data_IF_101026813654
#
_entry.id   IF_101026813654
#
_cell.length_a   1.000
_cell.length_b   1.000
_cell.length_c   1.000
_cell.angle_alpha   90.00
_cell.angle_beta   90.00
_cell.angle_gamma   90.00
#
_symmetry.space_group_name_H-M   'P 1'
#
loop_
_entity.id
_entity.type
_entity.pdbx_description
1 polymer ?
#
# COMPACT_ATOMS: atom_id res chain seq x y z
N UNK A 1 -6.26 20.62 14.30
CA UNK A 1 -7.72 20.85 14.14
C UNK A 1 -8.02 21.22 15.77
N UNK A 2 -7.91 20.33 16.40
CA UNK A 2 -7.44 20.45 18.21
C UNK A 2 -7.25 21.58 18.73
N UNK A 3 -5.72 21.96 18.15
CA UNK A 3 -5.39 23.43 18.80
C UNK A 3 -6.55 24.72 17.99
N UNK A 4 -7.06 24.46 16.70
CA UNK A 4 -7.55 25.76 16.33
C UNK A 4 -9.06 25.88 16.98
N UNK A 5 -9.78 24.83 17.30
CA UNK A 5 -11.06 24.63 18.03
C UNK A 5 -10.72 25.25 19.47
N UNK A 6 -9.72 24.95 20.64
CA UNK A 6 -9.48 25.22 21.61
C UNK A 6 -9.26 27.29 21.69
N UNK A 7 -8.45 27.11 20.09
CA UNK A 7 -8.55 28.70 20.25
C UNK A 7 -9.69 29.23 20.25
N UNK A 8 -10.64 28.97 19.22
CA UNK A 8 -11.47 29.62 18.84
C UNK A 8 -12.62 29.69 20.10
N UNK A 9 -12.92 28.99 21.32
CA UNK A 9 -13.55 28.32 21.88
C UNK A 9 -13.27 29.35 23.06
N UNK A 10 -11.83 29.31 23.48
CA UNK A 10 -10.99 30.09 24.35
C UNK A 10 -11.04 31.73 24.17
N UNK A 11 -10.88 32.20 22.61
CA UNK A 11 -11.08 33.15 22.97
C UNK A 11 -12.38 33.80 22.92
N UNK A 12 -13.31 33.34 22.40
CA UNK A 12 -14.82 33.54 22.23
C UNK A 12 -15.18 33.38 23.91
N UNK A 13 -14.70 32.75 25.01
CA UNK A 13 -15.07 31.98 26.51
C UNK A 13 -14.61 33.72 27.09
N UNK A 14 -13.26 34.50 26.53
CA UNK A 14 -12.46 35.57 27.80
C UNK A 14 -13.39 36.42 27.30
N UNK A 15 -13.59 36.47 25.74
CA UNK A 15 -13.77 38.40 25.49
C UNK A 15 -15.19 38.43 25.61
N UNK A 16 -16.41 37.60 25.66
CA UNK A 16 -17.90 37.69 26.25
C UNK A 16 -17.47 37.65 28.03
N UNK A 17 -16.85 36.90 28.55
CA UNK A 17 -17.23 36.81 30.04
C UNK A 17 -16.25 37.99 30.65
N UNK A 18 -15.29 38.60 29.98
CA UNK A 18 -13.93 39.19 30.83
C UNK A 18 -14.00 40.33 29.48
N UNK A 19 -14.94 41.71 29.49
CA UNK A 19 -14.75 42.51 28.43
C UNK A 19 -13.97 43.58 28.45
N UNK A 20 -13.45 43.67 29.93
CA UNK A 20 -13.45 44.98 31.08
C UNK A 20 -11.11 45.04 30.93
N UNK A 21 -11.05 43.66 31.01
CA UNK A 21 -9.75 43.21 31.32
C UNK A 21 -8.56 43.55 30.03
N UNK A 22 -7.34 44.21 31.33
CA UNK A 22 -6.26 44.98 30.81
C UNK A 22 -5.50 43.92 29.82
N UNK A 23 -4.27 43.35 28.85
CA UNK A 23 -3.64 42.57 28.56
C UNK A 23 -2.78 42.15 29.62
N UNK A 24 -2.76 41.02 30.00
CA UNK A 24 -1.52 40.35 30.94
C UNK A 24 -1.48 38.89 30.65
N UNK A 25 -0.34 38.27 30.77
CA UNK A 25 -0.20 36.60 30.95
C UNK A 25 -1.26 35.59 31.20
N UNK A 26 -2.03 36.23 32.30
CA UNK A 26 -3.29 35.21 32.83
C UNK A 26 -3.58 35.19 31.81
N UNK A 27 -4.52 35.94 31.07
CA UNK A 27 -5.70 36.02 29.79
C UNK A 27 -4.83 34.40 28.62
N UNK A 28 -3.70 34.63 28.31
CA UNK A 28 -3.18 33.65 27.37
C UNK A 28 -3.57 32.33 27.87
N UNK A 29 -3.13 32.65 29.83
CA UNK A 29 -3.68 30.78 30.13
C UNK A 29 -4.94 30.72 30.53
N UNK A 30 -5.48 31.85 30.43
CA UNK A 30 -7.21 31.23 30.70
C UNK A 30 -7.70 30.51 29.48
N UNK A 31 -7.67 31.78 28.45
CA UNK A 31 -7.43 31.06 26.96
C UNK A 31 -7.12 29.52 26.67
N UNK A 32 -5.64 29.35 26.76
CA UNK A 32 -5.62 27.66 26.33
C UNK A 32 -6.20 27.17 27.43
N UNK A 33 -5.40 27.03 28.71
CA UNK A 33 -5.68 26.06 30.02
C UNK A 33 -7.29 25.35 30.17
N UNK A 34 -8.23 26.92 30.21
CA UNK A 34 -9.78 26.32 31.23
C UNK A 34 -10.25 25.10 29.44
N UNK A 35 -10.11 25.82 28.54
CA UNK A 35 -10.65 24.57 27.28
C UNK A 35 -9.72 23.30 27.38
N UNK A 36 -8.54 23.21 27.67
CA UNK A 36 -7.77 21.99 27.73
C UNK A 36 -7.98 21.20 28.81
N UNK A 37 -8.26 21.32 29.72
CA UNK A 37 -8.88 20.66 30.90
C UNK A 37 -10.37 20.43 30.72
N UNK A 38 -10.89 21.15 30.41
CA UNK A 38 -12.20 20.79 29.43
C UNK A 38 -12.42 19.36 29.01
N UNK A 39 -11.01 19.10 28.03
CA UNK A 39 -11.16 18.64 26.87
C UNK A 39 -11.38 16.90 27.94
N UNK A 40 -10.46 16.68 29.09
CA UNK A 40 -10.42 15.47 29.99
C UNK A 40 -11.29 15.63 31.16
N UNK A 41 -12.62 16.09 30.89
CA UNK A 41 -13.44 16.25 32.14
C UNK A 41 -13.87 17.25 32.95
N UNK A 42 -13.25 18.21 33.13
CA UNK A 42 -13.37 19.34 33.84
C UNK A 42 -13.85 20.70 33.46
N UNK A 43 -14.93 20.41 33.50
CA UNK A 43 -16.33 21.17 32.75
C UNK A 43 -16.06 22.92 33.24
N UNK A 44 -15.70 23.04 34.87
CA UNK A 44 -15.74 23.89 35.51
C UNK A 44 -17.02 24.80 35.25
N UNK A 45 -17.94 23.79 36.00
CA UNK A 45 -19.72 23.73 36.47
C UNK A 45 -20.06 25.34 36.97
N UNK A 46 -19.41 25.40 37.79
CA UNK A 46 -19.78 27.25 38.69
C UNK A 46 -19.42 28.39 38.00
N UNK A 47 -18.32 28.12 36.67
CA UNK A 47 -17.99 29.00 35.83
C UNK A 47 -18.84 29.50 34.57
N UNK A 48 -19.73 28.74 34.33
CA UNK A 48 -20.20 28.76 33.04
C UNK A 48 -21.07 29.48 32.44
N UNK A 49 -22.38 29.61 33.32
CA UNK A 49 -22.85 31.00 33.59
C UNK A 49 -23.10 31.66 35.05
N UNK A 50 -22.47 32.19 35.27
CA UNK A 50 -22.81 32.86 36.82
C UNK A 50 -23.76 33.67 36.96
N UNK A 51 -24.34 34.72 36.12
CA UNK A 51 -25.48 35.29 35.42
C UNK A 51 -26.64 34.70 35.70
N UNK A 52 -26.79 33.52 34.46
CA UNK A 52 -27.71 32.71 34.65
C UNK A 52 -28.41 32.18 35.86
N UNK A 53 -27.49 31.38 36.44
CA UNK A 53 -27.56 31.02 38.04
C UNK A 53 -27.70 31.96 38.57
N UNK A 54 -27.16 33.03 38.77
CA UNK A 54 -27.68 34.09 39.92
C UNK A 54 -29.47 34.25 39.28
N UNK A 55 -29.27 34.62 38.42
CA UNK A 55 -30.96 34.81 38.04
C UNK A 55 -31.92 33.81 38.33
N UNK A 56 -31.44 32.95 38.03
CA UNK A 56 -32.09 31.02 38.33
C UNK A 56 -32.81 30.98 39.90
N UNK A 57 -31.35 31.33 40.66
CA UNK A 57 -31.84 31.15 41.92
C UNK A 57 -32.87 32.22 42.14
N UNK A 58 -32.44 33.33 42.16
CA UNK A 58 -33.00 34.69 42.74
C UNK A 58 -34.55 34.54 42.21
N UNK A 59 -35.07 34.33 40.87
CA UNK A 59 -36.34 33.98 41.07
C UNK A 59 -37.20 32.60 41.93
N UNK A 60 -36.20 31.99 42.17
CA UNK A 60 -37.19 30.95 43.04
C UNK A 60 -37.36 31.82 44.24
N UNK A 61 -36.03 32.07 44.90
CA UNK A 61 -36.23 32.91 46.31
C UNK A 61 -37.11 33.74 46.22
N UNK A 62 -37.84 34.61 45.21
CA UNK A 62 -38.49 35.84 45.32
C UNK A 62 -40.05 35.50 44.71
N UNK A 63 -39.96 34.28 44.16
CA UNK A 63 -41.04 33.84 43.83
C UNK A 63 -41.83 34.49 42.24
N UNK A 64 -40.88 35.40 41.61
CA UNK A 64 -41.48 36.43 40.72
C UNK A 64 -40.80 35.81 39.31
N UNK A 65 -41.62 35.95 37.83
CA UNK A 65 -41.11 35.75 36.71
C UNK A 65 -39.62 36.02 36.15
N UNK A 66 -38.72 35.23 35.94
CA UNK A 66 -37.84 35.95 35.11
C UNK A 66 -37.69 37.16 34.04
N UNK A 67 -37.23 38.38 34.30
CA UNK A 67 -37.93 39.45 33.10
C UNK A 67 -38.62 40.19 34.17
N UNK A 68 -39.05 40.35 35.08
CA UNK A 68 -39.76 41.35 36.10
C UNK A 68 -38.95 42.48 36.24
N UNK A 69 -39.48 43.48 35.90
CA UNK A 69 -38.57 44.81 36.73
C UNK A 69 -38.24 45.08 38.00
N UNK A 70 -39.06 44.32 38.35
CA UNK A 70 -38.81 44.10 40.34
C UNK A 70 -37.21 42.94 40.45
N UNK A 71 -36.64 41.85 39.80
CA UNK A 71 -35.61 41.38 39.52
C UNK A 71 -34.47 42.21 38.87
N UNK A 72 -34.00 42.88 39.80
CA UNK A 72 -32.63 43.93 39.25
C UNK A 72 -31.75 43.52 39.63
N UNK A 73 -30.95 42.33 38.75
CA UNK A 73 -29.72 41.23 39.30
C UNK A 73 -28.62 41.60 37.69
N UNK A 74 -28.69 43.43 37.71
CA UNK A 74 -27.91 43.95 36.18
C UNK A 74 -26.16 44.28 37.86
N UNK A 75 -27.04 43.93 38.52
CA UNK A 75 -25.57 44.64 39.79
C UNK A 75 -24.22 44.14 39.01
N UNK A 76 -23.20 44.47 38.79
CA UNK A 76 -22.03 45.07 38.74
C UNK A 76 -20.97 43.66 38.30
N UNK A 77 -21.52 43.07 37.66
CA UNK A 77 -20.91 41.50 37.47
C UNK A 77 -21.40 40.77 35.67
N UNK A 78 -22.84 41.16 35.55
CA UNK A 78 -23.33 40.51 34.19
C UNK A 78 -22.84 41.64 33.21
N UNK A 79 -22.13 40.66 31.96
CA UNK A 79 -22.28 40.80 30.59
C UNK A 79 -23.33 40.49 29.57
N UNK A 80 -23.56 41.40 28.91
CA UNK A 80 -24.84 41.49 27.78
C UNK A 80 -24.39 40.38 27.26
N UNK A 81 -24.83 39.14 26.55
CA UNK A 81 -24.42 38.26 25.76
C UNK A 81 -24.00 37.07 26.88
N UNK A 82 -24.78 36.91 28.16
CA UNK A 82 -23.89 35.85 28.85
C UNK A 82 -24.32 34.38 28.31
N UNK A 83 -25.45 33.73 27.85
CA UNK A 83 -25.91 32.67 27.30
C UNK A 83 -25.20 32.62 25.79
N UNK A 84 -24.77 33.15 25.17
CA UNK A 84 -23.81 32.55 24.41
C UNK A 84 -22.92 32.13 24.59
N UNK A 85 -21.84 32.08 25.66
CA UNK A 85 -20.42 31.30 26.59
C UNK A 85 -20.91 30.13 26.63
N UNK A 86 -21.96 29.60 27.05
CA UNK A 86 -22.64 28.11 27.56
C UNK A 86 -23.26 27.61 25.87
N UNK A 87 -23.87 28.30 24.88
CA UNK A 87 -23.85 27.76 23.90
C UNK A 87 -23.09 27.06 23.06
N UNK A 88 -22.02 28.29 22.70
CA UNK A 88 -20.84 27.57 22.70
C UNK A 88 -20.01 26.61 23.29
N UNK A 89 -19.81 26.69 24.12
CA UNK A 89 -19.15 25.38 25.08
C UNK A 89 -20.11 24.03 25.23
N UNK A 90 -21.20 23.95 24.62
CA UNK A 90 -21.78 22.67 24.69
C UNK A 90 -21.69 22.25 22.77
N UNK A 91 -21.50 23.02 22.01
CA UNK A 91 -21.18 23.10 20.48
C UNK A 91 -19.37 22.47 20.92
N UNK A 92 -18.98 23.40 21.67
CA UNK A 92 -17.12 22.59 21.39
C UNK A 92 -17.17 21.26 22.21
N UNK A 93 -17.55 20.94 23.04
CA UNK A 93 -17.53 20.18 23.89
C UNK A 93 -18.22 18.60 22.68
N UNK A 94 -19.15 18.97 22.37
CA UNK A 94 -19.57 18.07 21.60
C UNK A 94 -18.59 17.64 20.29
N UNK A 95 -17.91 18.95 19.61
CA UNK A 95 -16.55 18.69 18.47
C UNK A 95 -15.78 17.90 19.05
N UNK A 96 -15.00 18.28 20.16
CA UNK A 96 -13.73 18.47 20.76
C UNK A 96 -13.91 16.63 21.16
N UNK A 97 -15.00 16.23 22.12
CA UNK A 97 -14.90 15.40 22.96
C UNK A 97 -15.30 13.98 22.31
N UNK A 98 -16.91 14.15 21.76
CA UNK A 98 -16.98 13.16 20.49
C UNK A 98 -17.04 13.05 19.02
N UNK A 99 -16.20 14.02 18.56
CA UNK A 99 -15.80 14.42 16.98
C UNK A 99 -14.59 13.80 17.17
N UNK A 100 -13.62 14.78 17.82
CA UNK A 100 -12.06 15.03 17.40
C UNK A 100 -11.53 14.08 18.30
N UNK A 101 -11.63 13.40 19.34
CA UNK A 101 -10.76 12.87 20.29
C UNK A 101 -11.32 11.17 19.68
N UNK A 102 -12.66 10.96 19.52
CA UNK A 102 -12.84 9.19 19.07
C UNK A 102 -11.87 9.58 17.51
N UNK A 103 -11.99 10.66 16.54
CA UNK A 103 -11.34 10.22 15.04
C UNK A 103 -10.09 10.34 15.23
N UNK A 104 -9.55 10.58 16.53
CA UNK A 104 -8.06 10.88 17.01
C UNK A 104 -7.76 9.00 17.34
N UNK A 105 -8.57 8.36 17.59
CA UNK A 105 -8.28 7.04 18.00
C UNK A 105 -8.54 6.36 17.01
N UNK A 106 -9.62 6.56 15.87
CA UNK A 106 -9.45 5.63 15.30
C UNK A 106 -8.65 5.93 13.87
N UNK A 107 -8.04 7.16 13.60
CA UNK A 107 -6.57 7.60 12.91
C UNK A 107 -5.88 6.63 13.97
N UNK A 108 -5.40 6.56 14.82
CA UNK A 108 -4.13 6.23 15.77
C UNK A 108 -4.31 4.60 15.56
N UNK A 109 -5.25 3.80 15.18
CA UNK A 109 -5.70 2.28 14.63
C UNK A 109 -5.24 2.18 13.94
N UNK A 110 -5.84 2.82 12.96
CA UNK A 110 -5.60 2.75 11.10
C UNK A 110 -4.33 2.73 10.62
N UNK A 111 -3.80 4.01 11.30
CA UNK A 111 -2.07 4.19 11.32
C UNK A 111 -1.35 2.90 11.69
N UNK A 112 -1.71 2.86 13.17
CA UNK A 112 -0.62 1.73 13.32
C UNK A 112 -1.43 0.05 13.01
N UNK A 113 -2.40 -0.46 12.13
CA UNK A 113 -2.43 -1.49 11.67
C UNK A 113 -1.58 -1.41 10.30
N UNK A 114 -1.72 -0.38 9.50
CA UNK A 114 -0.90 -0.09 8.79
C UNK A 114 0.58 -0.28 8.72
N UNK A 115 1.08 0.12 10.04
CA UNK A 115 2.68 0.13 9.77
C UNK A 115 3.67 -0.51 10.32
N UNK A 116 2.92 -1.49 11.55
CA UNK A 116 3.31 -2.76 12.44
C UNK A 116 3.89 -3.33 11.83
N UNK A 117 3.70 -4.23 10.34
CA UNK A 117 4.44 -4.93 9.63
C UNK A 117 6.06 -4.10 9.39
N UNK A 118 6.05 -3.29 9.00
CA UNK A 118 6.56 -2.15 8.50
C UNK A 118 7.54 -1.75 9.85
N UNK A 119 7.30 -1.16 11.01
CA UNK A 119 7.66 -1.52 12.15
C UNK A 119 8.52 -2.67 12.64
N UNK A 120 7.85 -4.11 12.62
CA UNK A 120 8.70 -5.01 12.73
C UNK A 120 10.05 -5.10 12.18
N UNK A 121 10.15 -5.17 11.33
CA UNK A 121 11.31 -4.88 10.24
C UNK A 121 12.44 -3.98 10.95
N UNK A 122 11.72 -3.09 10.94
CA UNK A 122 12.94 -2.04 11.38
C UNK A 122 13.19 -2.76 12.31
N UNK A 123 12.58 -2.79 13.58
CA UNK A 123 12.45 -3.42 15.07
C UNK A 123 14.09 -4.48 14.89
N UNK A 124 13.62 -5.58 14.20
CA UNK A 124 14.07 -6.94 13.87
C UNK A 124 16.06 -6.24 13.60
N UNK A 125 15.63 -5.34 12.59
CA UNK A 125 17.37 -4.59 12.39
C UNK A 125 17.86 -4.18 13.87
N UNK A 126 17.04 -2.89 14.44
CA UNK A 126 17.85 -2.12 15.45
C UNK A 126 17.94 -3.05 16.68
N UNK A 127 17.52 -4.08 17.08
CA UNK A 127 17.34 -5.10 17.34
C UNK A 127 18.86 -5.71 17.45
N UNK A 128 18.99 -6.62 16.07
CA UNK A 128 19.96 -6.84 15.56
C UNK A 128 21.57 -6.27 15.68
N UNK A 129 21.39 -4.73 15.51
CA UNK A 129 22.32 -3.32 15.72
C UNK A 129 22.65 -3.50 17.20
N UNK A 130 21.41 -3.54 18.54
CA UNK A 130 21.41 -3.46 19.72
C UNK A 130 22.71 -4.77 20.25
N UNK A 131 22.10 -6.03 19.79
CA UNK A 131 22.91 -6.56 20.44
C UNK A 131 23.85 -7.20 19.96
N UNK A 132 24.85 -7.01 18.34
CA UNK A 132 25.80 -6.79 18.01
C UNK A 132 26.41 -5.57 19.40
N UNK A 133 26.16 -4.42 19.32
CA UNK A 133 26.66 -3.52 20.56
C UNK A 133 27.07 -4.32 21.91
N UNK A 134 25.88 -4.56 22.31
CA UNK A 134 26.21 -5.64 23.68
C UNK A 134 26.89 -6.17 24.03
N UNK A 135 27.54 -7.84 22.81
CA UNK A 135 28.60 -7.73 22.50
C UNK A 135 29.74 -7.70 23.10
N UNK A 136 30.54 -6.74 22.08
CA UNK A 136 31.20 -6.16 22.20
C UNK A 136 31.76 -4.95 23.73
N UNK A 137 30.42 -4.95 24.21
CA UNK A 137 30.57 -4.07 25.89
C UNK A 137 31.30 -4.76 26.25
N UNK A 138 31.61 -4.33 27.75
CA UNK A 138 32.40 -5.40 29.11
C UNK A 138 31.14 -5.59 29.96
N UNK A 139 30.61 -6.99 30.44
CA UNK A 139 29.66 -6.98 31.14
C UNK A 139 29.31 -6.27 32.78
N UNK A 140 30.08 -5.71 32.62
CA UNK A 140 30.42 -4.89 34.25
C UNK A 140 29.55 -3.40 33.94
N UNK A 141 28.45 -2.93 34.68
CA UNK A 141 27.22 -1.79 34.73
C UNK A 141 27.96 -0.64 34.59
N UNK A 142 27.39 0.64 34.19
CA UNK A 142 28.41 1.80 33.58
C UNK A 142 29.06 2.24 34.73
N UNK A 143 28.71 2.47 35.66
CA UNK A 143 29.43 3.01 37.27
C UNK A 143 30.56 2.25 37.39
N UNK A 144 30.91 0.89 37.00
CA UNK A 144 32.09 0.04 37.53
C UNK A 144 32.89 -0.08 36.37
N UNK A 145 32.50 0.78 35.67
CA UNK A 145 33.52 0.05 34.10
C UNK A 145 35.12 0.89 34.19
N UNK A 146 35.58 1.77 35.12
CA UNK A 146 36.83 2.47 35.39
C UNK A 146 37.49 0.65 36.18
N UNK A 147 37.22 0.11 36.78
CA UNK A 147 37.81 -1.12 37.27
C UNK A 147 38.24 -2.12 35.94
N UNK A 148 37.23 -2.68 35.30
CA UNK A 148 37.61 -3.10 34.09
C UNK A 148 38.97 -1.83 33.09
N UNK A 149 38.61 -0.69 33.18
CA UNK A 149 39.56 -0.02 32.25
C UNK A 149 41.17 -0.19 32.94
N UNK A 150 40.91 -0.13 34.05
CA UNK A 150 41.93 -0.13 35.18
C UNK A 150 42.92 -1.39 35.08
N UNK A 151 41.85 -2.57 35.31
CA UNK A 151 42.58 -3.79 35.02
C UNK A 151 43.27 -4.20 34.11
N UNK A 152 42.69 -3.53 32.63
CA UNK A 152 43.07 -3.62 30.96
C UNK A 152 44.40 -2.79 31.14
N UNK A 153 44.52 -1.77 31.89
CA UNK A 153 45.54 -1.01 31.80
C UNK A 153 47.03 -2.12 32.96
N UNK A 154 46.42 -2.16 34.09
CA UNK A 154 47.73 -3.06 34.43
C UNK A 154 47.89 -4.62 34.08
N UNK A 155 47.45 -5.44 33.12
CA UNK A 155 47.75 -6.35 32.17
C UNK A 155 48.70 -5.41 30.97
N UNK A 156 48.04 -4.21 30.04
CA UNK A 156 48.66 -4.01 29.36
C UNK A 156 50.31 -3.51 29.61
N UNK A 157 50.78 -2.85 30.70
CA UNK A 157 51.84 -2.69 31.57
C UNK A 157 52.51 -3.93 31.88
N UNK A 158 52.40 -4.91 32.42
CA UNK A 158 52.44 -6.13 32.91
C UNK A 158 52.83 -6.89 31.23
N UNK A 159 52.65 -7.31 29.98
CA UNK A 159 52.49 -7.71 29.00
C UNK A 159 52.07 -7.31 28.23
N UNK A 160 53.47 -6.67 27.58
CA UNK A 160 53.90 -5.57 26.53
C UNK A 160 53.17 -6.16 24.80
N UNK A 161 52.78 -7.30 25.22
CA UNK A 161 52.42 -8.00 23.51
C UNK A 161 50.89 -8.71 23.23
N UNK A 162 49.55 -8.10 24.90
CA UNK A 162 48.20 -8.83 24.94
C UNK A 162 47.27 -7.91 23.62
N UNK A 163 46.85 -8.47 22.93
CA UNK A 163 46.01 -7.57 21.98
C UNK A 163 44.37 -7.52 22.46
N UNK A 164 44.02 -6.48 22.62
CA UNK A 164 42.40 -6.75 22.96
C UNK A 164 41.53 -7.76 22.08
N UNK A 165 41.53 -7.58 21.12
CA UNK A 165 40.89 -8.25 20.36
C UNK A 165 40.37 -9.86 20.59
N UNK A 166 41.51 -10.70 20.72
CA UNK A 166 40.58 -11.65 21.41
C UNK A 166 39.84 -12.45 22.03
N UNK A 167 39.70 -11.19 23.18
CA UNK A 167 39.06 -11.88 24.61
C UNK A 167 36.88 -11.81 24.29
N UNK A 168 37.15 -10.74 23.63
CA UNK A 168 35.38 -10.21 23.07
C UNK A 168 35.11 -10.95 21.33
N UNK A 169 35.98 -10.59 21.00
CA UNK A 169 35.68 -10.81 19.03
C UNK A 169 35.10 -12.52 19.34
N UNK A 170 35.23 -13.40 20.63
CA UNK A 170 34.95 -15.37 20.45
C UNK A 170 33.96 -15.27 20.96
N UNK A 171 33.01 -14.39 21.36
CA UNK A 171 31.67 -14.50 21.62
C UNK A 171 30.53 -15.07 20.82
N UNK A 172 30.42 -13.86 19.70
CA UNK A 172 29.53 -13.77 18.56
C UNK A 172 30.47 -14.87 17.48
N UNK A 173 31.78 -14.75 17.41
CA UNK A 173 32.68 -15.73 15.89
C UNK A 173 31.94 -17.15 15.93
N UNK A 174 31.42 -17.72 15.47
CA UNK A 174 31.48 -19.51 15.41
C UNK A 174 32.72 -19.82 14.75
N UNK A 175 33.05 -20.20 15.87
CA UNK A 175 34.98 -21.35 15.30
C UNK A 175 34.75 -22.85 14.26
N UNK A 176 34.36 -22.66 13.62
CA UNK A 176 34.17 -24.33 13.17
C UNK A 176 34.85 -24.98 12.46
N UNK A 177 35.58 -26.21 12.22
CA UNK A 177 35.66 -27.08 11.78
C UNK A 177 35.93 -27.13 10.37
N UNK A 178 36.48 -27.62 9.40
CA UNK A 178 36.67 -27.72 7.89
C UNK A 178 35.54 -28.29 7.65
N UNK A 179 35.60 -29.64 8.35
CA UNK A 179 33.98 -30.77 8.14
C UNK A 179 33.01 -30.13 8.26
N UNK A 180 32.82 -29.12 9.12
CA UNK A 180 31.87 -28.48 9.36
C UNK A 180 31.46 -27.47 8.37
N UNK A 181 32.49 -26.68 8.08
CA UNK A 181 32.41 -26.08 6.59
C UNK A 181 31.50 -26.62 5.74
N UNK A 182 32.13 -27.80 5.09
CA UNK A 182 32.12 -28.48 4.42
C UNK A 182 30.54 -28.97 4.17
N UNK A 183 30.25 -29.22 5.43
CA UNK A 183 28.57 -29.70 5.48
C UNK A 183 27.48 -28.36 5.56
N UNK A 184 27.80 -27.21 6.22
CA UNK A 184 27.22 -26.32 5.82
C UNK A 184 27.20 -25.86 4.63
N UNK A 185 28.09 -25.81 3.45
CA UNK A 185 27.81 -25.57 1.78
C UNK A 185 27.21 -26.38 1.27
N UNK A 186 27.35 -27.63 1.59
CA UNK A 186 26.25 -28.74 1.05
C UNK A 186 24.71 -28.78 1.15
N UNK A 187 24.85 -28.09 2.69
CA UNK A 187 23.13 -28.03 3.27
C UNK A 187 22.60 -26.87 2.14
N UNK A 188 23.45 -25.67 2.52
CA UNK A 188 23.13 -24.28 1.72
C UNK A 188 22.84 -24.86 0.70
N UNK A 189 23.51 -25.83 -0.43
CA UNK A 189 23.55 -26.03 -1.81
C UNK A 189 22.47 -26.54 -2.10
N UNK A 190 21.61 -27.45 -1.43
CA UNK A 190 20.73 -28.60 -0.99
C UNK A 190 19.38 -27.51 -0.98
N UNK A 191 19.21 -26.16 -0.03
CA UNK A 191 18.21 -25.24 0.18
C UNK A 191 18.43 -24.87 -1.19
N UNK A 192 19.24 -23.79 -1.48
CA UNK A 192 19.24 -22.95 -2.61
C UNK A 192 18.25 -23.97 -3.83
N UNK A 193 18.84 -24.96 -3.95
CA UNK A 193 18.38 -25.70 -5.33
C UNK A 193 16.76 -26.09 -5.01
N UNK A 194 16.57 -26.27 -3.72
CA UNK A 194 14.84 -26.92 -3.76
C UNK A 194 14.49 -25.33 -3.52
N UNK A 195 14.32 -24.55 -3.17
CA UNK A 195 13.97 -22.87 -3.13
C UNK A 195 13.62 -22.57 -5.09
N UNK A 196 14.68 -22.83 -5.58
CA UNK A 196 14.94 -22.92 -7.13
C UNK A 196 14.23 -23.75 -7.80
N UNK A 197 13.82 -24.86 -7.29
CA UNK A 197 12.62 -25.92 -7.68
C UNK A 197 11.09 -25.52 -7.84
N UNK A 198 11.06 -25.27 -6.12
CA UNK A 198 10.37 -24.25 -6.03
C UNK A 198 9.29 -23.13 -6.68
N UNK A 199 10.52 -22.21 -7.10
CA UNK A 199 10.18 -21.09 -7.76
C UNK A 199 9.90 -21.55 -9.19
N UNK A 200 10.29 -21.80 -9.53
CA UNK A 200 9.95 -22.97 -11.34
C UNK A 200 8.67 -23.92 -11.19
N UNK A 201 8.43 -24.25 -10.18
CA UNK A 201 7.10 -25.16 -10.29
C UNK A 201 6.32 -24.07 -9.96
N UNK A 202 6.38 -22.69 -9.14
CA UNK A 202 5.35 -22.08 -8.90
C UNK A 202 5.32 -21.17 -10.04
N UNK A 203 6.16 -20.93 -11.23
CA UNK A 203 5.76 -20.33 -11.69
C UNK A 203 5.13 -20.74 -13.53
N UNK A 204 5.56 -22.08 -13.45
CA UNK A 204 5.30 -23.18 -14.02
C UNK A 204 3.02 -23.16 -14.13
N UNK A 205 3.07 -23.57 -12.73
CA UNK A 205 1.72 -23.33 -12.00
C UNK A 205 0.72 -22.15 -11.94
N UNK A 206 1.50 -20.74 -12.83
CA UNK A 206 1.13 -19.90 -12.86
C UNK A 206 -0.19 -19.92 -14.04
N UNK A 207 -0.90 -19.00 -13.67
CA UNK A 207 -2.17 -18.96 -14.56
C UNK A 207 -1.75 -18.43 -16.30
N UNK A 208 -1.04 -17.37 -16.04
CA UNK A 208 -0.44 -16.42 -17.38
C UNK A 208 0.70 -17.66 -17.90
N UNK A 209 1.42 -18.15 -16.89
CA UNK A 209 2.16 -19.20 -17.80
C UNK A 209 1.70 -20.60 -18.77
N UNK A 210 0.52 -21.07 -17.92
CA UNK A 210 -0.50 -21.94 -18.46
C UNK A 210 -1.22 -21.64 -19.59
N UNK A 211 -1.18 -20.37 -19.49
CA UNK A 211 -2.32 -19.75 -20.62
C UNK A 211 -1.56 -19.46 -21.67
N UNK A 212 0.09 -18.96 -21.73
CA UNK A 212 1.12 -18.70 -22.74
C UNK A 212 1.13 -19.92 -23.22
N UNK A 213 1.53 -21.30 -22.43
CA UNK A 213 1.86 -22.78 -22.98
C UNK A 213 0.82 -23.36 -23.53
N UNK A 214 -0.56 -22.61 -23.39
CA UNK A 214 -1.84 -23.15 -24.02
C UNK A 214 -2.04 -22.61 -25.65
N UNK A 215 -1.36 -21.03 -25.62
CA UNK A 215 -1.50 -20.31 -26.61
C UNK A 215 -0.90 -21.11 -27.52
N UNK A 216 0.89 -21.24 -27.14
CA UNK A 216 1.75 -21.20 -28.13
C UNK A 216 1.53 -23.08 -28.42
N UNK A 217 1.01 -24.03 -27.69
CA UNK A 217 0.35 -25.50 -28.43
C UNK A 217 -0.27 -25.14 -29.03
N UNK A 218 -1.55 -24.20 -29.06
CA UNK A 218 -2.61 -24.05 -29.95
C UNK A 218 -2.06 -23.39 -31.71
N UNK A 219 -0.94 -21.84 -31.36
CA UNK A 219 -0.07 -21.94 -32.40
C UNK A 219 0.46 -22.81 -32.74
N UNK A 220 1.04 -24.02 -32.85
CA UNK A 220 2.10 -24.99 -33.00
C UNK A 220 0.99 -26.26 -33.67
N UNK A 221 -0.18 -26.10 -33.37
CA UNK A 221 -1.31 -26.94 -33.82
C UNK A 221 -2.17 -26.07 -35.06
N UNK A 222 -2.38 -25.29 -35.15
CA UNK A 222 -2.76 -24.22 -36.31
C UNK A 222 -1.65 -24.48 -37.54
N UNK A 223 -0.64 -23.99 -37.38
CA UNK A 223 0.93 -24.51 -38.27
C UNK A 223 0.43 -25.72 -38.98
N UNK A 224 0.18 -26.71 -37.66
CA UNK A 224 0.62 -27.83 -38.39
C UNK A 224 -1.02 -28.44 -39.23
N UNK A 225 -2.05 -27.74 -38.70
CA UNK A 225 -3.55 -27.87 -39.28
C UNK A 225 -3.46 -27.25 -41.04
N UNK A 226 -2.82 -26.25 -41.06
CA UNK A 226 -2.28 -25.79 -42.08
C UNK A 226 -1.42 -26.27 -43.58
N UNK A 227 -0.74 -26.93 -42.49
CA UNK A 227 -0.10 -28.00 -43.58
C UNK A 227 -0.96 -29.25 -44.04
N UNK A 228 -1.45 -29.69 -43.10
CA UNK A 228 -2.73 -30.56 -44.00
C UNK A 228 -3.34 -29.89 -44.71
N UNK A 229 -3.91 -28.96 -44.40
CA UNK A 229 -5.23 -28.38 -45.29
C UNK A 229 -4.86 -27.80 -46.74
N UNK A 230 -2.80 -27.74 -46.72
CA UNK A 230 -2.23 -27.34 -48.03
C UNK A 230 -2.29 -29.14 -48.83
N UNK A 231 -1.82 -30.01 -47.68
CA UNK A 231 -1.31 -31.17 -48.67
C UNK A 231 -3.16 -31.61 -49.11
N UNK A 232 -4.61 -31.73 -48.03
CA UNK A 232 -5.87 -32.30 -48.68
C UNK A 232 -5.50 -31.30 -49.88
N UNK A 233 -5.76 -29.94 -50.19
CA UNK A 233 -6.12 -29.08 -51.01
C UNK A 233 -5.42 -29.51 -52.38
N UNK A 234 -4.18 -29.57 -52.14
CA UNK A 234 -3.64 -30.35 -53.22
C UNK A 234 -3.83 -31.77 -53.96
N UNK A 235 -3.94 -32.67 -52.58
CA UNK A 235 -4.99 -33.73 -53.25
C UNK A 235 -6.46 -33.79 -53.49
N UNK A 236 -7.11 -33.14 -53.49
CA UNK A 236 -8.49 -33.26 -54.00
C UNK A 236 -8.42 -32.32 -55.22
N UNK A 237 -7.56 -30.97 -55.64
CA UNK A 237 -6.93 -30.58 -57.06
C UNK A 237 -6.31 -31.76 -58.09
N UNK A 238 -5.89 -33.15 -56.74
CA UNK A 238 -5.00 -34.15 -57.86
C UNK A 238 -6.38 -34.82 -58.64
N UNK A 239 -6.99 -35.22 -57.90
CA UNK A 239 -8.35 -35.83 -57.92
C UNK A 239 -9.46 -35.53 -59.42
N UNK A 240 -9.47 -33.81 -58.62
CA UNK A 240 -10.55 -33.43 -60.06
C UNK A 240 -10.05 -33.20 -61.13
N UNK A 241 -8.73 -33.41 -61.20
CA UNK A 241 -7.66 -33.47 -62.75
C UNK A 241 -7.64 -34.43 -62.90
N UNK A 242 -7.92 -35.70 -62.30
CA UNK A 242 -8.43 -37.08 -62.66
C UNK A 242 -9.67 -37.29 -63.26
N UNK A 243 -10.48 -36.94 -62.14
CA UNK A 243 -12.14 -36.76 -62.88
C UNK A 243 -12.04 -36.47 -63.92
N UNK A 244 -11.59 -35.11 -64.01
CA UNK A 244 -11.58 -34.41 -65.80
C UNK A 244 -11.13 -35.17 -66.47
N UNK A 245 -9.72 -35.59 -66.51
CA UNK A 245 -9.43 -37.02 -67.95
C UNK A 245 -9.94 -38.07 -67.85
N UNK A 246 -11.05 -38.68 -67.03
CA UNK A 246 -12.25 -39.50 -67.00
C UNK A 246 -13.28 -38.91 -67.45
N UNK A 247 -13.97 -38.03 -67.26
CA UNK A 247 -15.33 -37.42 -68.21
C UNK A 247 -14.78 -37.05 -69.70
N UNK A 248 -13.20 -36.71 -69.77
CA UNK A 248 -13.32 -36.17 -71.49
C UNK A 248 -12.92 -37.73 -72.34
N UNK A 249 -12.78 -38.75 -71.08
CA UNK A 249 -12.85 -39.88 -71.92
C UNK A 249 -13.69 -40.51 -72.33
N UNK A 250 -14.84 -40.27 -71.38
CA UNK A 250 -16.57 -40.92 -71.95
C UNK A 250 -17.06 -40.33 -72.88
N UNK A 251 -16.91 -38.90 -72.99
CA UNK A 251 -17.47 -38.11 -74.02
C UNK A 251 -17.09 -38.51 -75.60
N UNK A 252 -16.44 -39.53 -76.10
CA UNK A 252 -16.08 -39.99 -77.44
C UNK A 252 -17.25 -40.98 -77.67
N UNK A 253 -18.09 -41.03 -78.74
CA UNK A 253 -18.93 -41.88 -79.02
C UNK A 253 -18.48 -42.92 -80.17
N UNK A 254 -18.65 -44.14 -80.88
CA UNK A 254 -18.50 -44.94 -81.16
C UNK A 254 -18.96 -44.09 -83.01
N UNK A 255 -17.99 -44.19 -83.84
CA UNK A 255 -18.94 -44.32 -85.36
C UNK A 255 -17.65 -44.72 -86.37
N UNK A 256 -18.34 -45.28 -87.31
CA UNK A 256 -17.53 -46.11 -88.41
C UNK A 256 -16.19 -45.72 -88.94
N UNK A 257 -15.69 -46.45 -89.69
CA UNK A 257 -14.77 -46.77 -90.90
C UNK A 257 -15.66 -46.49 -92.31
N UNK A 258 -14.84 -45.65 -93.10
CA UNK A 258 -14.43 -46.66 -94.45
C UNK A 258 -13.34 -45.56 -95.51
N UNK A 259 -12.66 -46.16 -95.84
CA UNK A 259 -11.42 -45.72 -96.72
C UNK A 259 -11.07 -44.86 -97.54
N UNK A 260 -9.65 -44.15 -98.22
CA UNK A 260 -9.17 -43.81 -99.07
C UNK A 260 -9.01 -43.94 -100.31
N UNK A 261 -7.75 -43.50 -101.23
CA UNK A 261 -7.27 -42.37 -100.76
C UNK A 261 -7.06 -41.45 -102.40
N UNK A 262 -5.86 -40.48 -102.27
CA UNK A 262 -4.87 -40.30 -103.17
C UNK A 262 -5.39 -38.63 -103.71
N UNK A 263 -4.06 -37.77 -103.99
CA UNK A 263 -3.75 -36.73 -105.15
C UNK A 263 -4.52 -35.57 -105.24
N UNK A 264 -3.95 -33.93 -104.91
CA UNK A 264 -2.93 -33.66 -105.07
C UNK A 264 -3.19 -32.08 -104.94
N UNK A 265 -2.19 -31.42 -104.39
CA UNK A 265 -1.39 -30.42 -105.12
C UNK A 265 -2.26 -28.94 -104.66
N UNK A 266 -1.51 -27.98 -104.05
CA UNK A 266 -1.45 -26.13 -104.28
C UNK A 266 -2.92 -25.24 -103.97
N UNK A 267 -1.82 -24.10 -103.55
CA UNK A 267 -1.88 -22.93 -103.26
C UNK A 267 -3.15 -22.01 -102.14
N UNK A 268 -1.85 -20.95 -101.64
CA UNK A 268 -2.26 -19.72 -101.39
C UNK A 268 -3.20 -19.00 -99.95
N UNK A 269 -2.06 -18.74 -98.86
CA UNK A 269 -2.63 -17.69 -97.99
C UNK A 269 -3.48 -16.60 -99.11
N UNK A 270 -4.68 -15.86 -98.38
CA UNK A 270 -4.38 -14.76 -98.03
C UNK A 270 -5.34 -14.29 -96.45
N UNK A 271 -5.01 -13.72 -95.46
CA UNK A 271 -5.57 -12.64 -94.16
C UNK A 271 -6.85 -12.35 -94.20
N UNK A 272 -6.68 -11.90 -92.80
CA UNK A 272 -7.66 -10.61 -92.32
C UNK A 272 -9.37 -10.80 -91.80
N UNK A 273 -9.87 -10.47 -90.84
CA UNK A 273 -9.51 -9.30 -90.34
C UNK A 273 -10.92 -9.59 -89.57
N UNK A 274 -11.45 -8.92 -88.12
CA UNK A 274 -10.78 -8.09 -86.84
C UNK A 274 -11.46 -7.40 -85.98
N UNK A 275 -11.14 -6.63 -84.75
CA UNK A 275 -12.28 -6.14 -83.63
C UNK A 275 -13.18 -6.96 -83.06
N UNK A 276 -14.09 -6.56 -82.09
CA UNK A 276 -14.44 -5.58 -80.91
C UNK A 276 -13.90 -5.88 -79.50
N UNK A 277 -13.43 -4.97 -79.11
CA UNK A 277 -13.69 -5.12 -77.14
C UNK A 277 -15.22 -4.93 -76.93
N UNK A 278 -14.88 -5.42 -75.31
CA UNK A 278 -15.84 -4.04 -74.36
C UNK A 278 -17.41 -4.69 -74.33
N UNK A 279 -18.11 -5.49 -73.37
CA UNK A 279 -18.12 -4.58 -72.21
C UNK A 279 -18.61 -5.82 -70.69
#
# INVERSE_FOLDING_TARGET
MLFVSLLSFGLVREAITYPYENWHWLLLRNIFYKPYFMLYGEVYAPEIDVCGDEMWEAHIDADVPIGSETLNITGEGCVPGYFVAPLFMTVFMLIANVLLMNTMVACCTYVFEHNVENTQEIWLFERYSQVMEYDSTPFIPPPLTIFYHLYWLFRWVRVRNFSRKNLLDASLKLFLSDEQIERIHSFEEECIEDMEREKDIRKQSSNDERIHRTAERSDQILNRMNIVENIVRTDVRNLDMVLKTMETRHEVPHFHYETEPMCTEDESDPQAKEVVDST
#
